data_IF_329357828363
#
_entry.id   IF_329357828363
#
_cell.length_a   1.000
_cell.length_b   1.000
_cell.length_c   1.000
_cell.angle_alpha   90.00
_cell.angle_beta   90.00
_cell.angle_gamma   90.00
#
_symmetry.space_group_name_H-M   'P 1'
#
loop_
_entity.id
_entity.type
_entity.pdbx_description
1 polymer ?
#
# COMPACT_ATOMS: atom_id res chain seq x y z
N UNK A 1 -51.94 -34.30 -28.33
CA UNK A 1 -51.29 -33.87 -27.35
C UNK A 1 -50.56 -32.86 -27.97
N UNK A 2 -50.66 -31.51 -27.50
CA UNK A 2 -49.56 -30.59 -27.58
C UNK A 2 -48.05 -30.74 -26.97
N UNK A 3 -47.28 -29.60 -26.53
CA UNK A 3 -47.36 -28.20 -26.80
C UNK A 3 -46.03 -27.05 -27.59
N UNK A 4 -46.18 -25.83 -27.35
CA UNK A 4 -45.79 -24.99 -27.42
C UNK A 4 -43.97 -24.80 -28.49
N UNK A 5 -44.72 -23.25 -29.19
CA UNK A 5 -44.69 -22.18 -28.43
C UNK A 5 -43.51 -21.31 -29.48
N UNK A 6 -43.07 -19.96 -29.53
CA UNK A 6 -44.13 -19.16 -30.46
C UNK A 6 -42.80 -18.07 -30.88
N UNK A 7 -43.44 -17.47 -31.69
CA UNK A 7 -42.78 -16.09 -32.86
C UNK A 7 -43.02 -15.21 -32.17
N UNK A 8 -42.45 -14.07 -32.36
CA UNK A 8 -42.95 -12.82 -32.19
C UNK A 8 -41.60 -11.94 -33.69
N UNK A 9 -43.28 -11.70 -34.47
CA UNK A 9 -43.20 -10.74 -35.20
C UNK A 9 -42.68 -9.15 -34.44
N UNK A 10 -42.21 -7.79 -34.86
CA UNK A 10 -42.90 -6.59 -34.64
C UNK A 10 -42.28 -5.58 -35.34
N UNK A 11 -42.76 -5.07 -36.22
CA UNK A 11 -42.98 -4.21 -37.53
C UNK A 11 -43.52 -2.65 -36.68
N UNK A 12 -42.76 -1.55 -36.76
CA UNK A 12 -42.65 -0.07 -36.90
C UNK A 12 -43.64 0.54 -36.41
N UNK A 13 -43.39 1.71 -35.01
CA UNK A 13 -44.10 2.64 -35.33
C UNK A 13 -43.28 3.91 -34.81
N UNK A 14 -42.76 4.86 -35.51
CA UNK A 14 -43.71 6.14 -35.67
C UNK A 14 -43.83 6.94 -34.82
N UNK A 15 -43.16 8.09 -35.35
CA UNK A 15 -43.70 9.51 -34.81
C UNK A 15 -43.45 10.59 -33.68
N UNK A 16 -42.52 11.14 -33.09
CA UNK A 16 -43.11 12.60 -32.79
C UNK A 16 -43.60 12.89 -31.69
N UNK A 17 -42.89 13.82 -30.78
CA UNK A 17 -43.49 15.13 -30.47
C UNK A 17 -42.37 15.87 -29.64
N UNK A 18 -41.94 17.04 -29.44
CA UNK A 18 -41.16 18.63 -29.42
C UNK A 18 -41.67 18.36 -27.55
N UNK A 19 -40.90 18.89 -26.63
CA UNK A 19 -41.46 19.81 -25.21
C UNK A 19 -39.62 20.16 -24.75
N UNK A 20 -39.44 21.51 -24.59
CA UNK A 20 -38.60 22.41 -24.03
C UNK A 20 -38.41 22.07 -22.57
N UNK A 21 -37.21 21.72 -21.96
CA UNK A 21 -37.10 21.69 -20.95
C UNK A 21 -35.78 22.33 -19.93
N UNK A 22 -34.85 23.41 -20.12
CA UNK A 22 -33.36 23.54 -19.34
C UNK A 22 -32.47 22.63 -18.79
N UNK A 23 -31.35 22.79 -19.55
CA UNK A 23 -29.99 23.03 -19.29
C UNK A 23 -30.01 22.55 -17.49
N UNK A 24 -29.14 21.53 -17.72
CA UNK A 24 -27.85 20.91 -16.82
C UNK A 24 -27.19 19.82 -17.61
N UNK A 25 -26.31 20.16 -17.70
CA UNK A 25 -25.08 19.72 -18.63
C UNK A 25 -24.43 18.73 -17.42
N UNK A 26 -23.94 18.08 -17.15
CA UNK A 26 -23.00 17.71 -16.40
C UNK A 26 -21.90 16.87 -18.08
N UNK A 27 -21.18 17.26 -17.80
CA UNK A 27 -20.10 16.90 -19.26
C UNK A 27 -19.22 15.93 -18.88
N UNK A 28 -19.82 14.48 -19.11
CA UNK A 28 -19.47 13.44 -19.34
C UNK A 28 -17.83 13.38 -20.25
N UNK A 29 -16.79 13.97 -20.36
CA UNK A 29 -15.60 14.02 -20.46
C UNK A 29 -14.43 13.77 -19.57
N UNK A 30 -14.68 12.17 -18.82
CA UNK A 30 -13.67 11.59 -18.00
C UNK A 30 -12.85 10.58 -18.91
N UNK A 31 -12.20 10.59 -19.83
CA UNK A 31 -11.53 9.76 -20.39
C UNK A 31 -10.27 10.08 -21.15
N UNK A 32 -9.44 10.97 -20.28
CA UNK A 32 -7.93 11.07 -21.01
C UNK A 32 -7.45 11.19 -19.70
N UNK A 33 -6.69 10.49 -18.92
CA UNK A 33 -6.15 10.43 -17.97
C UNK A 33 -4.55 10.76 -17.94
N UNK A 34 -3.93 11.87 -18.30
CA UNK A 34 -2.21 11.48 -18.34
C UNK A 34 -1.63 10.64 -17.96
N UNK A 35 -0.66 10.20 -18.33
CA UNK A 35 0.37 8.77 -17.66
C UNK A 35 1.32 9.43 -17.11
N UNK A 36 1.75 8.86 -15.92
CA UNK A 36 2.08 9.10 -14.13
C UNK A 36 3.71 10.14 -15.29
N UNK A 37 4.21 11.05 -14.74
CA UNK A 37 5.36 12.11 -15.56
C UNK A 37 6.57 10.22 -15.26
N UNK A 38 7.48 10.12 -15.99
CA UNK A 38 8.54 10.06 -15.86
C UNK A 38 9.69 10.04 -15.25
N UNK A 39 9.31 10.02 -14.14
CA UNK A 39 10.43 10.66 -13.00
C UNK A 39 12.39 10.05 -13.64
N UNK A 40 12.46 11.06 -14.07
CA UNK A 40 14.21 10.80 -14.60
C UNK A 40 14.79 11.13 -13.69
N UNK A 41 14.99 9.95 -13.31
CA UNK A 41 15.85 10.22 -11.68
C UNK A 41 17.45 10.83 -11.52
N UNK A 42 17.00 12.04 -11.02
CA UNK A 42 17.70 13.04 -10.43
C UNK A 42 17.97 13.02 -9.05
N UNK A 43 18.83 11.48 -8.78
CA UNK A 43 19.49 11.16 -7.34
C UNK A 43 19.99 12.45 -6.79
N UNK A 44 19.18 13.47 -5.93
CA UNK A 44 20.85 14.06 -5.40
C UNK A 44 20.57 13.83 -3.97
N UNK A 45 22.36 13.35 -4.48
CA UNK A 45 22.97 13.00 -2.77
C UNK A 45 22.33 12.03 -1.88
N UNK A 46 22.52 10.32 -2.25
CA UNK A 46 23.07 9.44 -1.54
C UNK A 46 24.01 9.83 -0.90
N UNK A 47 24.16 10.23 0.24
CA UNK A 47 25.73 10.02 0.91
C UNK A 47 25.99 8.80 1.26
N UNK A 48 27.26 8.05 0.49
CA UNK A 48 27.82 7.32 0.74
C UNK A 48 27.98 6.81 1.94
N UNK A 49 27.19 5.58 2.92
CA UNK A 49 28.00 5.83 4.07
C UNK A 49 28.47 4.07 3.90
N UNK A 50 29.68 4.51 3.51
CA UNK A 50 30.89 3.49 3.16
C UNK A 50 31.78 3.69 4.56
N UNK A 51 31.68 5.01 5.02
CA UNK A 51 33.17 4.70 6.31
C UNK A 51 32.39 5.05 7.68
N UNK A 52 31.49 4.60 8.36
CA UNK A 52 31.28 4.26 9.98
C UNK A 52 31.92 3.30 9.99
N UNK A 53 32.92 3.45 10.15
CA UNK A 53 33.92 2.26 11.46
C UNK A 53 33.07 2.41 12.87
N UNK A 54 33.95 1.17 13.46
CA UNK A 54 33.03 0.99 15.06
C UNK A 54 33.36 1.77 16.10
N UNK A 55 32.28 3.03 15.93
CA UNK A 55 32.22 3.92 16.97
C UNK A 55 30.53 4.05 17.60
N UNK A 56 30.88 3.15 18.82
CA UNK A 56 29.59 2.90 20.04
C UNK A 56 28.51 3.45 19.71
N UNK A 57 27.98 2.45 18.57
CA UNK A 57 26.06 2.59 18.59
C UNK A 57 25.75 1.80 19.97
N UNK A 58 25.49 2.27 20.84
CA UNK A 58 24.55 1.54 22.24
C UNK A 58 23.33 1.73 21.61
N UNK A 59 23.04 0.16 21.24
CA UNK A 59 21.92 -0.28 21.16
C UNK A 59 20.77 0.34 19.98
N UNK A 60 21.26 0.69 18.70
CA UNK A 60 20.02 0.57 17.60
C UNK A 60 19.21 -0.97 17.58
N UNK A 61 17.82 -0.76 18.19
CA UNK A 61 16.71 -1.91 18.24
C UNK A 61 16.51 -2.34 16.96
N UNK A 62 17.07 -1.68 15.76
CA UNK A 62 17.11 -2.32 14.51
C UNK A 62 18.19 -2.85 13.87
N UNK A 63 17.95 -3.66 13.24
CA UNK A 63 19.05 -4.98 12.65
C UNK A 63 20.21 -3.62 11.86
N UNK A 64 21.07 -3.73 11.33
CA UNK A 64 21.99 -3.22 10.42
C UNK A 64 21.46 -4.08 9.06
N UNK A 65 21.42 -2.93 8.28
CA UNK A 65 21.06 -2.88 6.84
C UNK A 65 21.85 -4.47 6.22
N UNK A 66 21.07 -5.56 5.71
CA UNK A 66 21.78 -6.82 4.78
C UNK A 66 21.71 -7.71 5.65
N UNK A 67 21.89 -7.44 7.15
CA UNK A 67 21.98 -8.78 8.16
C UNK A 67 20.56 -9.14 8.12
N UNK A 68 21.06 -10.77 7.96
CA UNK A 68 19.82 -11.96 7.82
C UNK A 68 19.31 -12.23 9.52
N UNK A 69 17.76 -12.61 9.43
CA UNK A 69 17.43 -12.31 10.74
C UNK A 69 17.92 -14.04 11.41
N UNK A 70 17.80 -14.22 12.59
CA UNK A 70 18.34 -15.19 13.43
C UNK A 70 17.24 -15.98 13.23
N UNK A 71 15.96 -15.56 13.97
CA UNK A 71 14.86 -16.21 14.33
C UNK A 71 13.81 -15.55 13.79
N UNK A 72 12.50 -16.01 13.86
CA UNK A 72 11.21 -15.95 13.05
C UNK A 72 10.05 -16.51 14.61
N UNK A 73 9.91 -15.49 15.16
CA UNK A 73 8.48 -15.77 15.63
C UNK A 73 7.01 -14.82 15.33
N UNK A 74 5.62 -15.66 15.58
CA UNK A 74 4.48 -14.88 15.14
C UNK A 74 4.37 -14.32 16.32
N UNK A 75 3.43 -13.28 15.96
CA UNK A 75 2.92 -12.53 17.22
C UNK A 75 1.68 -13.38 18.25
N UNK A 76 1.98 -12.90 19.16
CA UNK A 76 0.58 -13.85 20.49
C UNK A 76 -0.52 -12.73 20.67
N UNK A 77 0.14 -11.49 20.99
CA UNK A 77 -0.86 -9.99 21.20
C UNK A 77 -0.16 -8.91 20.69
N UNK A 78 -1.33 -8.07 20.58
CA UNK A 78 -1.54 -6.64 19.78
C UNK A 78 -0.14 -5.59 20.51
N UNK A 79 0.91 -5.28 20.01
CA UNK A 79 1.57 -3.89 20.40
C UNK A 79 2.02 -3.01 19.32
N UNK A 80 2.97 -2.00 20.18
CA UNK A 80 3.11 -0.70 18.74
C UNK A 80 4.29 -1.25 17.52
N UNK A 81 4.69 -2.50 18.25
CA UNK A 81 5.83 -3.22 17.16
C UNK A 81 5.54 -3.92 16.19
N UNK A 82 4.20 -4.93 16.77
CA UNK A 82 3.95 -5.74 16.12
C UNK A 82 2.70 -5.15 14.82
N UNK A 83 2.18 -4.00 15.45
CA UNK A 83 1.25 -3.25 14.37
C UNK A 83 2.62 -2.58 12.88
N UNK A 84 3.36 -2.00 13.59
CA UNK A 84 4.85 -2.21 12.56
C UNK A 84 4.75 -2.32 11.79
N UNK A 85 4.80 -3.49 12.24
CA UNK A 85 5.65 -5.19 11.63
C UNK A 85 4.98 -5.62 10.51
N UNK A 86 3.15 -6.19 10.98
CA UNK A 86 2.30 -6.06 10.27
C UNK A 86 2.11 -4.79 9.19
N UNK A 87 2.28 -3.42 9.36
CA UNK A 87 2.32 -2.06 8.33
C UNK A 87 3.02 -2.73 7.27
N UNK A 88 3.78 -3.06 7.34
CA UNK A 88 5.76 -3.05 6.83
C UNK A 88 5.33 -4.40 5.98
N UNK A 89 4.89 -5.12 6.30
CA UNK A 89 4.54 -6.79 5.76
C UNK A 89 3.42 -6.57 5.19
N UNK A 90 2.42 -5.96 4.74
CA UNK A 90 1.24 -5.40 4.27
C UNK A 90 1.81 -5.22 2.79
N UNK A 91 2.88 -3.97 3.37
CA UNK A 91 3.64 -3.13 1.91
C UNK A 91 4.77 -4.14 1.59
N UNK A 92 4.69 -5.50 2.02
CA UNK A 92 5.93 -6.55 1.11
C UNK A 92 7.42 -6.23 1.54
N UNK A 93 7.21 -5.54 2.78
CA UNK A 93 8.49 -5.07 3.45
C UNK A 93 8.52 -6.32 4.77
N UNK A 94 10.31 -6.68 5.18
CA UNK A 94 10.09 -7.73 6.57
C UNK A 94 10.14 -6.95 7.26
N UNK A 95 11.16 -5.46 7.52
CA UNK A 95 11.10 -4.73 8.33
C UNK A 95 11.87 -3.79 8.27
N UNK A 96 11.51 -2.48 9.09
CA UNK A 96 11.76 -1.33 8.82
C UNK A 96 13.25 -0.90 8.03
N UNK A 97 14.89 -1.93 8.76
CA UNK A 97 15.89 -1.56 7.59
C UNK A 97 15.71 -1.83 6.47
N UNK A 98 14.96 -2.83 6.30
CA UNK A 98 14.79 -3.28 4.68
C UNK A 98 14.10 -2.65 3.85
N UNK A 99 13.40 -1.66 4.34
CA UNK A 99 12.35 -0.70 4.04
C UNK A 99 12.90 0.89 3.92
N UNK A 100 13.94 0.94 4.89
CA UNK A 100 14.84 2.53 4.85
C UNK A 100 16.19 2.36 3.67
N UNK A 101 16.71 0.77 3.50
CA UNK A 101 17.47 1.07 2.40
C UNK A 101 17.28 0.90 1.05
N UNK A 102 15.81 0.82 0.99
CA UNK A 102 15.48 0.92 -0.34
C UNK A 102 14.56 2.23 -0.71
N UNK A 103 14.03 2.67 0.54
CA UNK A 103 12.88 3.72 0.35
C UNK A 103 13.69 5.22 1.37
N UNK A 104 14.35 5.05 1.90
CA UNK A 104 14.87 5.58 3.22
C UNK A 104 13.41 5.72 4.09
N UNK A 105 13.80 6.69 5.14
CA UNK A 105 12.53 6.50 6.71
C UNK A 105 11.59 6.86 6.21
N UNK A 106 10.67 6.01 6.55
CA UNK A 106 8.93 5.88 6.59
C UNK A 106 8.51 6.85 7.12
N UNK A 107 7.37 7.61 6.72
CA UNK A 107 6.65 8.71 7.61
C UNK A 107 5.75 8.07 8.44
N UNK A 108 5.86 8.62 9.55
CA UNK A 108 5.34 7.98 11.08
C UNK A 108 4.28 8.98 11.19
N UNK A 109 3.50 8.87 12.18
CA UNK A 109 1.94 9.57 12.65
C UNK A 109 2.90 9.92 13.80
N UNK A 110 2.20 10.59 14.92
CA UNK A 110 2.64 11.31 16.32
C UNK A 110 2.35 10.30 16.69
N UNK A 111 2.05 9.27 17.10
CA UNK A 111 2.20 8.20 17.93
C UNK A 111 3.16 6.71 17.85
N UNK A 112 4.20 7.18 17.00
CA UNK A 112 5.25 6.51 16.46
C UNK A 112 4.68 5.52 15.75
N UNK A 113 3.75 4.97 15.08
CA UNK A 113 3.03 4.07 14.10
C UNK A 113 3.32 4.58 12.68
N UNK A 114 3.59 3.68 11.74
CA UNK A 114 4.20 4.30 10.63
C UNK A 114 2.50 4.63 9.82
N UNK A 115 3.11 5.65 9.35
CA UNK A 115 1.75 6.71 8.56
C UNK A 115 1.52 5.98 7.21
N UNK A 116 2.84 6.08 5.96
CA UNK A 116 2.96 5.50 4.87
C UNK A 116 4.16 4.89 4.83
N UNK A 117 3.67 3.97 3.41
CA UNK A 117 4.85 2.84 3.07
C UNK A 117 4.80 3.14 1.20
N UNK A 118 5.65 2.56 0.76
CA UNK A 118 5.63 2.27 -0.46
C UNK A 118 6.21 0.79 -0.65
N UNK A 119 4.59 0.71 -1.24
CA UNK A 119 4.33 -1.13 -1.66
C UNK A 119 5.78 -1.63 -2.20
N UNK A 120 6.16 -3.16 -1.92
CA UNK A 120 7.50 -3.20 -2.58
C UNK A 120 7.29 -3.66 -4.17
N UNK A 121 5.70 -4.46 -4.42
CA UNK A 121 5.97 -4.77 -5.79
C UNK A 121 5.37 -3.71 -6.72
N UNK A 122 4.32 -3.06 -6.07
CA UNK A 122 3.47 -2.04 -7.36
C UNK A 122 3.85 -0.88 -7.10
N UNK A 123 4.76 -0.55 -6.22
CA UNK A 123 5.63 0.76 -5.97
C UNK A 123 4.19 2.31 -5.44
N UNK A 124 3.03 1.53 -5.17
CA UNK A 124 2.28 2.42 -5.06
C UNK A 124 2.34 2.76 -3.54
N UNK A 125 1.51 3.80 -2.74
CA UNK A 125 1.75 4.32 -1.07
C UNK A 125 0.52 3.57 -0.75
N UNK A 126 1.09 2.93 0.29
CA UNK A 126 -0.25 2.74 1.57
C UNK A 126 -0.26 3.59 2.62
N UNK A 127 -1.04 3.81 2.62
CA UNK A 127 -1.89 4.79 3.84
C UNK A 127 -2.28 4.14 4.98
N UNK A 128 -1.86 4.36 6.49
CA UNK A 128 -2.15 3.80 7.56
C UNK A 128 -3.25 5.00 8.53
N UNK A 129 -3.89 4.13 8.86
CA UNK A 129 -4.88 5.09 10.18
C UNK A 129 -3.75 5.29 11.38
N UNK A 130 -4.27 6.42 12.20
CA UNK A 130 -2.97 6.61 13.13
C UNK A 130 -3.74 5.51 14.61
N UNK A 131 -4.66 5.34 14.42
CA UNK A 131 -5.19 4.19 15.27
C UNK A 131 -4.56 2.77 15.02
N UNK A 132 -5.21 1.34 15.63
CA UNK A 132 -4.84 0.35 15.68
C UNK A 132 -5.60 -0.35 14.25
N UNK A 133 -4.98 -0.86 13.42
CA UNK A 133 -5.38 -1.57 12.44
C UNK A 133 -5.46 -3.12 12.19
N UNK A 134 -4.78 -3.46 12.92
CA UNK A 134 -3.89 -5.07 13.24
C UNK A 134 -5.48 -5.61 13.76
N UNK A 135 -5.83 -6.03 13.40
CA UNK A 135 -7.00 -6.91 14.11
C UNK A 135 -6.67 -8.36 14.79
N UNK A 136 -7.18 -9.32 15.98
CA UNK A 136 -6.39 -10.07 16.36
C UNK A 136 -6.95 -11.17 15.67
N UNK A 137 -7.44 -11.51 14.55
CA UNK A 137 -7.71 -12.76 13.77
C UNK A 137 -6.38 -12.52 12.43
N UNK A 138 -5.49 -11.57 12.31
CA UNK A 138 -4.06 -11.27 11.62
C UNK A 138 -2.82 -11.12 12.24
N UNK A 139 -3.19 -11.56 13.61
CA UNK A 139 -1.97 -11.26 14.73
C UNK A 139 -0.79 -12.49 14.17
N UNK A 140 -1.62 -13.69 14.29
CA UNK A 140 -1.25 -14.83 14.37
C UNK A 140 -0.62 -14.66 12.61
N UNK A 141 -0.61 -14.22 11.74
CA UNK A 141 -0.07 -14.07 10.48
C UNK A 141 1.44 -13.09 10.52
N UNK A 142 1.44 -11.69 11.22
CA UNK A 142 2.58 -10.99 11.16
C UNK A 142 3.55 -11.78 11.81
N UNK A 143 4.76 -11.74 10.82
CA UNK A 143 5.82 -12.20 11.48
C UNK A 143 7.21 -11.66 12.32
N UNK A 144 7.24 -11.84 13.69
CA UNK A 144 8.51 -10.81 13.78
C UNK A 144 9.94 -11.26 14.05
N UNK A 145 10.76 -10.91 12.90
CA UNK A 145 12.15 -10.83 13.21
C UNK A 145 13.24 -10.78 14.03
N UNK A 146 13.73 -11.87 14.95
CA UNK A 146 14.85 -11.62 15.67
C UNK A 146 16.05 -11.39 14.96
N UNK A 147 17.18 -10.90 15.38
CA UNK A 147 18.30 -10.22 14.81
C UNK A 147 19.46 -11.21 16.21
N UNK A 148 20.13 -11.82 16.00
CA UNK A 148 21.41 -11.55 16.96
C UNK A 148 22.32 -10.93 16.89
N UNK A 149 22.84 -9.79 17.19
CA UNK A 149 23.97 -8.62 17.55
C UNK A 149 25.58 -9.34 17.29
#
# INVERSE_FOLDING_TARGET
>A
GGPRGAGADRTRWGRGAKGDADGFVLDASALSRPAPPRVTSEAKGAKDYKDAGPADAKESFFPPPGSKPTGVRRAKAWSMEVENSFRLQEAGWRDVSEYIATNGPPDMHPNTLIRCLIRKETGFILYFKPGRECEDKYLNRVKIYTYDG
#
